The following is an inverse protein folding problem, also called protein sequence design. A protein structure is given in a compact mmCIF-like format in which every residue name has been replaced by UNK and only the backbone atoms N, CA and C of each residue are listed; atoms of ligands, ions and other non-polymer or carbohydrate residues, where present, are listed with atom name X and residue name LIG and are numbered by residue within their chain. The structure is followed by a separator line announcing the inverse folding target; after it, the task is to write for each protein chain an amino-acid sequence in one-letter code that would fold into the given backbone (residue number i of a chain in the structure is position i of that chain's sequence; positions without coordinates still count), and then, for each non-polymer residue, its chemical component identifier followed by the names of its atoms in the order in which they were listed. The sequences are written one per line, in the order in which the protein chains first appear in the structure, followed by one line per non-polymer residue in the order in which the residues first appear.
data_IF_869444038888
#
_entry.id   IF_869444038888
#
_cell.length_a   1.000
_cell.length_b   1.000
_cell.length_c   1.000
_cell.angle_alpha   90.00
_cell.angle_beta   90.00
_cell.angle_gamma   90.00
#
_symmetry.space_group_name_H-M   'P 1'
#
loop_
_entity.id
_entity.type
_entity.pdbx_description
1 polymer ?
#
# COMPACT_ATOMS: atom_id res chain seq x y z
N UNK A 1 2.04 21.32 65.41
CA UNK A 1 1.53 20.13 65.87
C UNK A 1 2.78 19.34 64.86
N UNK A 2 3.84 18.98 65.54
CA UNK A 2 4.86 18.22 64.74
C UNK A 2 4.91 16.69 64.03
N UNK A 3 4.46 16.52 63.12
CA UNK A 3 4.40 15.62 61.81
C UNK A 3 5.75 15.49 61.12
N UNK A 4 6.61 16.43 61.01
CA UNK A 4 7.79 16.80 60.49
C UNK A 4 9.06 15.04 60.76
N UNK A 5 8.77 14.21 61.72
CA UNK A 5 9.40 13.66 62.02
C UNK A 5 9.22 11.57 62.68
N UNK A 6 7.68 11.59 62.21
CA UNK A 6 7.64 10.38 62.25
C UNK A 6 8.03 9.13 61.14
N UNK A 7 8.60 8.43 61.90
CA UNK A 7 8.66 7.24 61.01
C UNK A 7 8.31 6.55 59.89
N UNK A 8 6.72 6.73 60.40
CA UNK A 8 5.53 5.93 59.45
C UNK A 8 5.91 6.95 58.16
N UNK A 9 5.65 8.18 58.35
CA UNK A 9 5.97 9.30 57.41
C UNK A 9 6.72 9.15 55.91
N UNK A 10 8.15 8.69 56.95
CA UNK A 10 9.18 8.85 55.68
C UNK A 10 9.01 6.95 55.43
N UNK A 11 8.34 6.31 55.63
CA UNK A 11 8.08 5.11 55.28
C UNK A 11 6.76 4.88 53.99
N UNK A 12 5.76 5.28 54.48
CA UNK A 12 4.70 5.27 53.75
C UNK A 12 4.31 6.68 52.48
N UNK A 13 5.04 7.63 52.63
CA UNK A 13 4.95 8.93 51.44
C UNK A 13 5.93 8.73 50.27
N UNK A 14 6.96 7.43 50.45
CA UNK A 14 7.72 6.97 48.87
C UNK A 14 6.59 6.41 48.34
N UNK A 15 5.94 5.34 49.05
CA UNK A 15 4.83 4.61 47.88
C UNK A 15 3.74 5.36 46.91
N UNK A 16 3.26 6.09 47.04
CA UNK A 16 2.55 6.90 46.48
C UNK A 16 3.32 7.90 45.37
N UNK A 17 4.66 8.21 46.05
CA UNK A 17 5.20 9.42 45.06
C UNK A 17 5.50 8.00 43.71
N UNK A 18 6.09 6.76 43.84
CA UNK A 18 7.13 5.80 43.74
C UNK A 18 5.82 5.27 42.54
N UNK A 19 4.53 5.31 43.04
CA UNK A 19 2.88 4.84 42.36
C UNK A 19 2.80 6.16 40.89
N UNK A 20 2.70 7.42 41.74
CA UNK A 20 2.66 8.42 40.65
C UNK A 20 3.94 8.39 39.58
N UNK A 21 4.70 8.32 39.75
CA UNK A 21 6.16 8.14 39.12
C UNK A 21 5.71 6.64 38.13
N UNK A 22 5.53 6.07 38.00
CA UNK A 22 5.06 4.66 37.67
C UNK A 22 4.09 5.26 36.30
N UNK A 23 3.12 5.65 36.89
CA UNK A 23 2.01 6.12 36.47
C UNK A 23 2.01 6.97 35.34
N UNK A 24 2.90 7.98 35.61
CA UNK A 24 3.61 9.11 34.37
C UNK A 24 4.11 8.08 33.63
N UNK A 25 5.16 8.11 33.85
CA UNK A 25 6.25 6.70 33.11
C UNK A 25 5.17 6.10 31.70
N UNK A 26 4.50 4.93 32.92
CA UNK A 26 3.53 4.32 32.10
C UNK A 26 2.23 5.14 31.15
N UNK A 27 1.96 6.44 31.32
CA UNK A 27 0.74 7.28 30.83
C UNK A 27 1.83 8.18 29.39
N UNK A 28 3.42 8.26 29.56
CA UNK A 28 3.96 8.53 28.52
C UNK A 28 4.40 7.86 27.58
N UNK A 29 4.97 6.61 27.71
CA UNK A 29 5.55 5.10 27.36
C UNK A 29 4.47 4.08 26.52
N UNK A 30 3.17 4.24 26.99
CA UNK A 30 2.45 3.50 26.56
C UNK A 30 1.99 4.08 25.48
N UNK A 31 1.49 4.96 24.83
CA UNK A 31 0.69 5.84 23.78
C UNK A 31 1.42 5.92 22.54
N UNK A 32 2.81 6.13 22.81
CA UNK A 32 3.97 6.10 22.08
C UNK A 32 4.43 4.62 21.42
N UNK A 33 4.62 3.71 22.48
CA UNK A 33 4.58 2.37 22.07
C UNK A 33 3.28 1.70 21.45
N UNK A 34 2.31 1.76 21.77
CA UNK A 34 1.42 1.13 20.83
C UNK A 34 0.88 1.77 19.55
N UNK A 35 1.38 3.47 19.08
CA UNK A 35 1.06 4.02 17.92
C UNK A 35 2.12 3.46 17.19
N UNK A 36 3.47 3.14 17.47
CA UNK A 36 4.95 2.82 16.54
C UNK A 36 4.28 1.12 16.29
N UNK A 37 3.95 0.69 17.01
CA UNK A 37 3.38 -0.61 16.45
C UNK A 37 2.60 -0.66 15.81
N UNK A 38 1.35 -0.33 16.09
CA UNK A 38 0.16 0.19 15.30
C UNK A 38 0.40 0.41 13.80
N UNK A 39 1.33 1.09 13.14
CA UNK A 39 2.34 1.90 12.31
C UNK A 39 2.73 0.96 11.94
N UNK A 40 3.58 0.20 12.40
CA UNK A 40 4.56 -1.25 11.90
C UNK A 40 3.90 -2.52 11.37
N UNK A 41 2.62 -2.75 12.36
CA UNK A 41 1.40 -3.74 11.75
C UNK A 41 0.78 -3.02 10.48
N UNK A 42 0.69 -1.93 10.39
CA UNK A 42 -0.13 -1.31 9.58
C UNK A 42 0.63 -1.60 8.43
N UNK A 43 1.97 -1.45 8.40
CA UNK A 43 2.78 -1.38 6.69
C UNK A 43 3.10 -2.16 6.83
N UNK A 44 3.44 -3.38 7.50
CA UNK A 44 4.01 -4.90 7.06
C UNK A 44 2.21 -5.31 6.35
N UNK A 45 1.51 -5.17 7.04
CA UNK A 45 -0.26 -5.42 6.64
C UNK A 45 -0.04 -4.96 5.07
N UNK A 46 0.21 -3.58 4.80
CA UNK A 46 -0.28 -3.49 3.29
C UNK A 46 1.07 -3.35 2.78
N UNK A 47 2.20 -3.83 3.17
CA UNK A 47 3.39 -4.61 2.04
C UNK A 47 2.90 -5.64 1.68
N UNK A 48 2.53 -7.00 2.79
CA UNK A 48 1.63 -8.47 2.40
C UNK A 48 0.52 -8.05 1.53
N UNK A 49 -0.23 -7.29 1.41
CA UNK A 49 -1.42 -6.90 0.64
C UNK A 49 -1.29 -6.91 -0.60
N UNK A 50 0.05 -5.70 -0.70
CA UNK A 50 0.33 -4.84 -2.42
C UNK A 50 0.78 -6.59 -3.00
N UNK A 51 2.25 -7.26 -1.83
CA UNK A 51 2.91 -8.16 -2.53
C UNK A 51 1.55 -9.49 -3.20
N UNK A 52 0.94 -9.88 -2.14
CA UNK A 52 -0.77 -10.77 -2.55
C UNK A 52 -1.26 -10.23 -3.66
N UNK A 53 -1.39 -9.09 -3.81
CA UNK A 53 -1.64 -8.24 -5.24
C UNK A 53 -0.83 -8.47 -6.41
N UNK A 54 0.73 -8.56 -6.34
CA UNK A 54 1.32 -9.01 -7.79
C UNK A 54 1.53 -10.30 -7.80
N UNK A 55 1.18 -11.59 -6.76
CA UNK A 55 1.61 -12.65 -7.03
C UNK A 55 0.30 -12.66 -7.83
N UNK A 56 -0.98 -12.53 -7.14
CA UNK A 56 -2.19 -12.83 -8.22
C UNK A 56 -2.31 -12.39 -9.43
N UNK A 57 -1.57 -10.93 -9.67
CA UNK A 57 -1.78 -10.47 -11.02
C UNK A 57 -0.83 -11.43 -12.09
N UNK A 58 0.67 -12.07 -11.11
CA UNK A 58 1.60 -12.53 -11.91
C UNK A 58 1.29 -13.86 -12.31
N UNK A 59 0.21 -14.91 -11.24
CA UNK A 59 -0.25 -16.22 -11.84
C UNK A 59 -1.31 -15.65 -12.60
N UNK A 60 -2.25 -14.94 -12.91
CA UNK A 60 -3.13 -14.41 -13.76
C UNK A 60 -2.78 -14.52 -15.33
N UNK A 61 -1.20 -13.78 -15.15
CA UNK A 61 -0.64 -13.43 -16.55
C UNK A 61 -0.10 -14.38 -16.93
N UNK A 62 0.47 -15.40 -15.68
CA UNK A 62 1.09 -16.78 -16.63
C UNK A 62 0.42 -17.95 -17.12
N UNK A 63 -1.28 -18.01 -16.42
CA UNK A 63 -1.77 -19.20 -16.26
C UNK A 63 -2.97 -18.89 -17.28
N UNK A 64 -3.63 -17.80 -17.46
CA UNK A 64 -4.95 -17.58 -17.83
C UNK A 64 -4.40 -16.72 -18.96
N UNK A 65 -4.17 -15.47 -19.09
CA UNK A 65 -3.50 -14.35 -20.14
C UNK A 65 -3.02 -15.17 -21.42
N UNK A 66 -1.93 -15.94 -21.36
CA UNK A 66 -0.99 -16.64 -21.95
C UNK A 66 -1.29 -17.64 -22.55
N UNK A 67 -2.46 -18.45 -21.95
CA UNK A 67 -3.21 -19.31 -22.57
C UNK A 67 -4.57 -19.27 -23.65
N UNK A 68 -4.99 -17.90 -23.15
CA UNK A 68 -6.39 -17.05 -23.88
C UNK A 68 -5.96 -16.50 -25.15
N UNK A 69 -4.68 -16.20 -25.12
CA UNK A 69 -3.75 -15.35 -26.14
C UNK A 69 -3.44 -16.45 -27.12
N UNK A 70 -3.16 -17.54 -26.93
CA UNK A 70 -2.76 -19.17 -27.37
C UNK A 70 -4.12 -19.95 -28.30
N UNK A 71 -5.08 -19.78 -27.29
CA UNK A 71 -6.29 -20.19 -28.06
C UNK A 71 -7.04 -19.20 -28.73
N UNK A 72 -7.26 -17.88 -28.72
CA UNK A 72 -7.41 -17.06 -29.05
C UNK A 72 -9.67 -16.87 -29.28
N UNK A 73 -9.98 -17.62 -28.40
CA UNK A 73 -11.25 -18.19 -28.14
C UNK A 73 -12.16 -16.79 -26.58
N UNK A 74 -10.64 -16.32 -25.77
CA UNK A 74 -10.69 -15.32 -24.84
C UNK A 74 -9.75 -13.98 -25.29
N UNK A 75 -10.60 -12.98 -25.46
CA UNK A 75 -9.91 -11.61 -25.96
C UNK A 75 -9.27 -11.13 -24.63
N UNK A 76 -8.00 -10.77 -24.22
CA UNK A 76 -7.87 -9.71 -23.24
C UNK A 76 -8.14 -8.58 -23.68
N UNK A 77 -9.12 -7.42 -22.95
CA UNK A 77 -9.39 -6.17 -23.18
C UNK A 77 -9.30 -5.47 -21.51
N UNK A 78 -9.43 -4.10 -22.00
CA UNK A 78 -9.62 -3.09 -21.24
C UNK A 78 -10.93 -3.09 -20.76
N UNK A 79 -11.82 -3.29 -21.92
CA UNK A 79 -13.35 -3.67 -21.94
C UNK A 79 -13.82 -4.39 -22.20
N UNK A 80 -13.68 -5.30 -20.53
CA UNK A 80 -14.29 -7.06 -20.83
C UNK A 80 -15.71 -7.25 -20.41
N UNK A 81 -16.14 -6.01 -19.29
CA UNK A 81 -17.67 -6.08 -18.61
C UNK A 81 -18.59 -6.35 -19.88
N UNK A 82 -19.07 -7.07 -19.94
CA UNK A 82 -20.84 -7.37 -20.84
C UNK A 82 -20.04 -8.43 -22.06
N UNK A 83 -19.16 -8.10 -22.64
CA UNK A 83 -18.30 -9.07 -24.00
C UNK A 83 -18.20 -10.36 -23.59
N UNK A 84 -18.85 -11.46 -23.97
CA UNK A 84 -18.92 -13.02 -23.60
C UNK A 84 -17.26 -13.47 -23.79
N UNK A 85 -16.93 -13.25 -24.99
CA UNK A 85 -15.24 -13.42 -24.77
C UNK A 85 -14.06 -12.71 -24.36
N UNK A 86 -14.50 -11.63 -23.48
CA UNK A 86 -13.44 -11.00 -23.25
C UNK A 86 -13.09 -11.00 -21.63
N UNK A 87 -11.39 -11.10 -21.49
CA UNK A 87 -11.21 -11.13 -20.17
C UNK A 87 -10.49 -9.95 -19.44
N UNK A 88 -10.17 -9.16 -18.68
CA UNK A 88 -9.72 -8.31 -18.25
C UNK A 88 -8.24 -8.02 -18.27
N UNK A 89 -7.55 -7.38 -19.02
CA UNK A 89 -6.39 -7.42 -19.14
C UNK A 89 -5.64 -7.59 -18.02
N UNK A 90 -4.11 -7.74 -17.00
CA UNK A 90 -4.00 -8.39 -15.76
C UNK A 90 -3.85 -6.56 -15.07
N UNK A 91 -3.70 -5.78 -15.67
CA UNK A 91 -3.59 -4.21 -15.44
C UNK A 91 -5.10 -3.89 -14.79
N UNK A 92 -6.13 -3.99 -16.13
CA UNK A 92 -7.49 -3.69 -15.50
C UNK A 92 -8.50 -4.95 -14.33
N UNK A 93 -7.85 -6.05 -14.67
CA UNK A 93 -8.12 -6.91 -13.12
C UNK A 93 -8.03 -6.06 -11.59
N UNK A 94 -6.73 -6.27 -11.59
CA UNK A 94 -6.43 -5.18 -10.30
C UNK A 94 -6.92 -4.03 -10.09
N UNK A 95 -7.34 -3.17 -11.34
CA UNK A 95 -8.16 -1.96 -11.04
C UNK A 95 -9.73 -2.38 -10.77
N UNK A 96 -9.82 -3.18 -11.42
CA UNK A 96 -11.72 -3.72 -11.17
C UNK A 96 -11.31 -4.04 -9.37
N UNK A 97 -10.74 -5.03 -9.19
CA UNK A 97 -10.42 -5.53 -7.96
C UNK A 97 -10.44 -4.66 -6.96
N UNK A 98 -9.55 -3.59 -7.06
CA UNK A 98 -8.96 -2.24 -6.40
C UNK A 98 -10.86 -1.33 -6.18
N UNK A 99 -11.71 -1.46 -7.37
CA UNK A 99 -12.73 -0.79 -7.38
C UNK A 99 -13.94 -2.01 -5.90
N UNK A 100 -13.35 -2.70 -6.53
CA UNK A 100 -14.40 -3.50 -5.11
C UNK A 100 -14.28 -3.79 -3.96
N UNK A 101 -12.96 -3.39 -3.64
CA UNK A 101 -12.23 -3.04 -2.31
C UNK A 101 -12.39 -1.99 -1.76
N UNK A 102 -12.66 -0.98 -2.82
CA UNK A 102 -12.62 0.88 -2.02
C UNK A 102 -13.98 0.28 -1.61
N UNK A 103 -15.19 -0.49 -1.47
CA UNK A 103 -16.45 -0.51 -0.92
C UNK A 103 -16.08 -1.26 0.64
N UNK A 104 -15.09 -2.02 0.23
CA UNK A 104 -14.96 -2.73 2.17
C UNK A 104 -13.54 -1.69 3.05
N UNK A 105 -13.57 -0.65 2.33
CA UNK A 105 -12.90 0.30 3.16
C UNK A 105 -11.29 -0.02 2.89
N UNK A 106 -10.97 -0.75 1.82
CA UNK A 106 -9.62 -1.19 1.55
C UNK A 106 -9.34 -0.26 0.03
N UNK A 107 -8.42 0.33 0.21
CA UNK A 107 -7.59 1.27 -1.03
C UNK A 107 -6.53 0.82 -1.28
N UNK A 108 -6.89 0.22 -2.48
CA UNK A 108 -5.39 -0.02 -3.48
C UNK A 108 -5.23 0.74 -4.80
N UNK A 109 -4.00 1.03 -4.93
CA UNK A 109 -4.11 1.44 -6.54
C UNK A 109 -2.97 1.10 -6.98
N UNK A 110 -2.64 0.43 -8.99
CA UNK A 110 -2.20 0.26 -9.38
C UNK A 110 -1.97 1.55 -10.37
N UNK A 111 -0.38 2.18 -10.40
CA UNK A 111 -0.59 3.55 -11.09
C UNK A 111 1.03 3.27 -11.78
N UNK A 112 1.02 4.07 -12.63
CA UNK A 112 2.48 5.03 -13.74
C UNK A 112 2.51 6.25 -14.03
N UNK A 113 3.90 6.67 -14.14
CA UNK A 113 3.45 8.17 -14.67
C UNK A 113 3.62 8.03 -15.96
N UNK A 114 3.53 7.08 -16.82
CA UNK A 114 3.50 6.86 -18.15
C UNK A 114 1.97 5.96 -18.44
N UNK A 115 0.68 6.40 -18.26
CA UNK A 115 -0.55 5.64 -18.15
C UNK A 115 -0.76 5.29 -19.80
N UNK A 116 -1.07 4.54 -20.23
CA UNK A 116 -1.84 4.38 -21.82
C UNK A 116 -3.19 5.00 -21.83
N UNK A 117 -3.51 5.32 -22.79
CA UNK A 117 -4.14 6.55 -23.43
C UNK A 117 -5.72 6.24 -22.65
N UNK A 118 -6.17 5.11 -22.18
CA UNK A 118 -7.61 4.82 -21.30
C UNK A 118 -7.22 5.42 -20.23
N UNK A 119 -6.25 5.89 -19.41
CA UNK A 119 -5.87 6.35 -18.17
C UNK A 119 -5.09 7.54 -18.35
N UNK A 120 -4.93 8.42 -19.60
CA UNK A 120 -4.42 9.30 -19.10
C UNK A 120 -4.83 10.54 -18.74
N UNK A 121 -6.01 10.67 -18.34
CA UNK A 121 -6.56 11.72 -16.92
C UNK A 121 -6.49 11.35 -15.76
N UNK A 122 -5.15 10.49 -15.40
CA UNK A 122 -5.35 9.96 -14.07
C UNK A 122 -3.78 10.82 -13.61
N UNK A 123 -4.21 11.42 -12.54
CA UNK A 123 -3.15 12.79 -12.44
C UNK A 123 -2.51 12.07 -10.77
N UNK A 124 -1.24 11.78 -11.05
CA UNK A 124 -0.40 11.50 -9.91
C UNK A 124 -0.86 12.17 -9.01
N UNK A 125 -0.84 11.76 -7.71
CA UNK A 125 -0.85 12.70 -6.41
C UNK A 125 0.96 12.96 -5.79
N UNK A 126 1.00 13.70 -5.26
CA UNK A 126 2.36 13.99 -4.38
C UNK A 126 3.25 12.48 -3.60
N UNK A 127 2.09 12.25 -3.07
CA UNK A 127 2.44 10.24 -2.56
C UNK A 127 3.11 9.80 -3.61
N UNK A 128 2.38 9.05 -4.60
CA UNK A 128 2.62 8.76 -5.66
C UNK A 128 3.75 9.81 -6.86
N UNK A 129 4.46 10.75 -7.05
CA UNK A 129 4.85 11.08 -8.19
C UNK A 129 6.64 10.48 -6.64
N UNK A 130 6.43 10.93 -5.54
CA UNK A 130 7.88 10.88 -4.59
C UNK A 130 7.98 9.68 -4.40
N UNK A 131 6.82 8.38 -4.61
CA UNK A 131 7.23 6.70 -4.29
C UNK A 131 7.83 6.48 -5.92
N UNK A 132 7.35 7.35 -7.00
CA UNK A 132 8.02 6.74 -8.07
C UNK A 132 9.32 6.76 -7.97
N UNK A 133 9.67 8.18 -7.96
CA UNK A 133 10.89 8.95 -7.77
C UNK A 133 12.09 7.88 -6.69
N UNK A 134 11.30 7.60 -5.93
CA UNK A 134 12.36 6.89 -4.90
C UNK A 134 12.45 5.72 -5.18
N UNK A 135 11.20 4.58 -6.06
CA UNK A 135 12.00 3.60 -7.04
C UNK A 135 12.15 3.27 -8.00
N UNK A 136 12.64 4.56 -8.85
CA UNK A 136 13.91 4.48 -9.87
C UNK A 136 15.16 4.52 -8.87
N UNK A 137 15.86 4.56 -7.88
CA UNK A 137 16.81 5.08 -7.11
C UNK A 137 16.60 3.04 -5.83
N UNK A 138 15.91 2.84 -5.58
CA UNK A 138 15.59 1.74 -4.88
C UNK A 138 14.56 0.49 -5.42
N UNK A 139 14.71 -0.15 -5.95
CA UNK A 139 13.36 -0.57 -6.66
C UNK A 139 13.02 -1.80 -6.03
N UNK A 140 13.64 -2.33 -4.80
CA UNK A 140 13.23 -3.35 -3.50
C UNK A 140 13.43 -3.20 -2.25
N UNK A 141 13.27 -1.85 -2.33
CA UNK A 141 12.72 -1.24 -1.07
C UNK A 141 11.12 -0.71 -0.96
N UNK A 142 10.88 -0.87 0.13
CA UNK A 142 9.37 -0.12 0.44
C UNK A 142 9.52 1.77 0.62
N UNK A 143 8.41 2.34 0.15
CA UNK A 143 8.30 3.43 0.55
C UNK A 143 6.84 3.73 0.91
N UNK A 144 6.84 3.96 2.54
CA UNK A 144 5.93 4.66 3.58
C UNK A 144 5.86 6.02 3.64
N UNK A 145 4.51 6.56 4.32
CA UNK A 145 4.52 7.85 4.61
C UNK A 145 3.20 8.28 5.45
N UNK A 146 3.33 8.76 6.61
CA UNK A 146 2.04 9.10 7.76
C UNK A 146 1.47 10.41 6.66
N UNK A 147 -0.11 10.30 6.14
CA UNK A 147 -0.57 11.32 5.77
C UNK A 147 -1.68 11.86 6.23
N UNK A 148 -2.26 12.85 6.68
CA UNK A 148 -3.71 12.91 6.85
C UNK A 148 -4.59 13.26 5.79
N UNK A 149 -5.90 12.70 5.81
CA UNK A 149 -6.83 12.77 4.93
C UNK A 149 -8.32 12.89 5.85
N UNK A 150 -9.03 14.24 5.31
CA UNK A 150 -10.38 13.93 6.16
C UNK A 150 -10.34 13.92 7.76
N UNK A 151 -9.54 14.41 8.13
CA UNK A 151 -9.12 14.33 9.33
C UNK A 151 -8.70 13.42 10.21
N UNK A 152 -8.19 12.34 9.38
CA UNK A 152 -7.71 11.17 9.81
C UNK A 152 -6.38 10.87 9.38
N UNK A 153 -5.47 10.02 10.37
CA UNK A 153 -4.12 9.75 10.26
C UNK A 153 -4.12 8.37 9.63
N UNK A 154 -3.48 8.48 8.35
CA UNK A 154 -3.38 7.18 7.33
C UNK A 154 -2.10 7.38 7.02
N UNK A 155 -1.81 5.79 7.24
CA UNK A 155 -0.45 5.34 6.49
C UNK A 155 -0.19 4.94 4.89
N UNK A 156 0.10 5.86 4.02
CA UNK A 156 0.53 5.20 2.82
C UNK A 156 1.34 4.48 2.58
N UNK A 157 0.95 3.24 1.62
CA UNK A 157 2.77 2.30 1.61
C UNK A 157 2.57 1.78 0.19
N UNK A 158 4.12 2.10 -0.26
CA UNK A 158 3.87 1.45 -1.87
C UNK A 158 4.86 0.30 -1.93
N UNK A 159 5.04 -0.19 -3.27
CA UNK A 159 6.25 -1.23 -3.63
C UNK A 159 6.09 -1.30 -4.79
N UNK A 160 7.64 -1.50 -5.42
CA UNK A 160 7.53 -1.43 -7.05
C UNK A 160 7.44 -2.31 -7.46
N UNK A 161 6.44 -2.29 -8.35
CA UNK A 161 5.93 -3.51 -9.59
C UNK A 161 6.10 -3.60 -10.20
N UNK A 162 7.49 -4.34 -10.90
CA UNK A 162 8.26 -4.60 -11.93
C UNK A 162 7.94 -5.91 -12.83
N UNK A 163 7.58 -5.35 -14.09
CA UNK A 163 7.72 -7.10 -15.17
C UNK A 163 8.46 -7.44 -15.17
N UNK A 164 7.69 -8.67 -14.38
CA UNK A 164 8.84 -10.19 -14.40
C UNK A 164 8.15 -10.87 -15.43
N UNK A 165 7.21 -10.76 -16.40
CA UNK A 165 7.04 -11.75 -17.37
C UNK A 165 7.04 -10.74 -18.63
N UNK A 166 7.92 -11.92 -19.66
CA UNK A 166 8.28 -11.45 -20.72
C UNK A 166 6.78 -10.94 -21.92
N UNK A 167 5.77 -11.14 -21.86
CA UNK A 167 4.67 -11.00 -21.89
C UNK A 167 4.25 -9.75 -21.86
N UNK A 168 4.67 -9.13 -20.80
CA UNK A 168 4.25 -7.58 -20.40
C UNK A 168 4.95 -6.98 -21.01
N UNK A 169 6.65 -7.12 -20.64
CA UNK A 169 7.89 -6.60 -21.18
C UNK A 169 7.32 -6.34 -22.48
N UNK A 170 7.19 -7.19 -23.61
CA UNK A 170 6.86 -6.92 -25.29
C UNK A 170 5.79 -6.28 -25.34
N UNK A 171 4.70 -6.82 -25.18
CA UNK A 171 3.20 -5.63 -25.35
C UNK A 171 3.32 -4.27 -24.51
N UNK A 172 3.98 -3.78 -23.32
CA UNK A 172 5.06 -2.66 -22.96
C UNK A 172 5.64 -1.75 -23.76
N UNK A 173 6.49 -2.61 -24.36
CA UNK A 173 7.29 -1.92 -25.91
C UNK A 173 7.16 -2.13 -26.54
N UNK A 174 5.96 -2.83 -27.45
CA UNK A 174 5.83 -2.90 -28.40
C UNK A 174 4.11 -2.35 -29.05
N UNK A 175 3.42 -2.14 -28.24
CA UNK A 175 1.82 -1.94 -28.16
C UNK A 175 2.21 -0.39 -28.62
N UNK A 176 1.29 -0.53 -29.95
CA UNK A 176 1.10 1.48 -30.91
C UNK A 176 0.74 2.06 -29.64
N UNK A 177 -0.24 1.69 -28.76
CA UNK A 177 -0.47 3.01 -27.35
C UNK A 177 0.12 2.81 -26.36
N UNK A 178 1.36 2.10 -26.42
CA UNK A 178 1.92 2.73 -25.42
C UNK A 178 2.96 3.93 -25.16
N UNK A 179 2.75 4.45 -24.31
CA UNK A 179 3.12 5.68 -23.99
C UNK A 179 4.72 5.79 -24.15
N UNK A 180 5.35 6.69 -25.33
CA UNK A 180 6.38 6.72 -25.66
C UNK A 180 7.02 8.06 -24.33
N UNK A 181 8.04 7.50 -24.39
CA UNK A 181 8.63 8.75 -23.14
C UNK A 181 9.17 10.25 -24.15
N UNK A 182 8.21 10.95 -24.05
CA UNK A 182 8.50 11.97 -25.21
C UNK A 182 9.67 12.54 -24.64
N UNK A 183 10.13 12.68 -26.07
CA UNK A 183 11.68 13.36 -26.85
C UNK A 183 11.56 14.59 -26.00
#
# INVERSE_FOLDING_TARGET
MPFRNSLIWKLLLPLPVILAICLGVAWYLIPTAVMQNAQDAAKRSAVQTAKQFKTIRGYYTKNIIEKAKANGSLKPSINHKGKPNAIPLPATLIHDISQLLAKEQTTLSLYSPFPFPNRKDRKLDDFQKQAWAFFGKNPDKVFSRQEMHGGKSILRVAIADKMAAQGCVNCHNSHPLTPAIGN
#
